data_IF_432786299148
#
_entry.id   IF_432786299148
#
_cell.length_a   1.000
_cell.length_b   1.000
_cell.length_c   1.000
_cell.angle_alpha   90.00
_cell.angle_beta   90.00
_cell.angle_gamma   90.00
#
_symmetry.space_group_name_H-M   'P 1'
#
loop_
_entity.id
_entity.type
_entity.pdbx_description
1 polymer ?
#
# COMPACT_ATOMS: atom_id res chain seq x y z
N UNK A 1 3.67 -16.91 -23.30
CA UNK A 1 2.26 -16.49 -23.38
C UNK A 1 2.89 -14.85 -22.92
N UNK A 2 2.63 -13.77 -23.78
CA UNK A 2 2.29 -12.94 -23.67
C UNK A 2 2.35 -11.89 -22.23
N UNK A 3 1.19 -12.55 -21.18
CA UNK A 3 1.32 -12.14 -19.76
C UNK A 3 2.52 -12.46 -19.13
N UNK A 4 2.72 -13.62 -19.40
CA UNK A 4 3.55 -14.06 -18.32
C UNK A 4 5.07 -13.25 -18.51
N UNK A 5 5.40 -13.28 -19.51
CA UNK A 5 6.39 -12.14 -20.14
C UNK A 5 6.63 -11.02 -19.74
N UNK A 6 5.03 -10.18 -19.69
CA UNK A 6 5.01 -8.83 -19.03
C UNK A 6 5.22 -8.86 -17.95
N UNK A 7 4.33 -9.74 -17.12
CA UNK A 7 4.36 -9.96 -15.25
C UNK A 7 5.88 -9.97 -14.93
N UNK A 8 6.69 -11.12 -15.98
CA UNK A 8 8.10 -11.10 -15.75
C UNK A 8 8.94 -9.68 -15.75
N UNK A 9 8.92 -9.34 -16.93
CA UNK A 9 9.76 -8.08 -17.14
C UNK A 9 9.32 -6.67 -16.22
N UNK A 10 8.18 -6.80 -15.48
CA UNK A 10 7.59 -6.29 -14.31
C UNK A 10 8.28 -6.35 -13.24
N UNK A 11 8.43 -7.66 -12.68
CA UNK A 11 9.53 -8.42 -11.80
C UNK A 11 10.99 -7.77 -11.75
N UNK A 12 11.58 -7.78 -12.84
CA UNK A 12 12.85 -7.81 -12.85
C UNK A 12 13.12 -6.13 -12.98
N UNK A 13 11.86 -5.16 -13.48
CA UNK A 13 12.23 -3.77 -13.48
C UNK A 13 12.15 -3.47 -11.86
N UNK A 14 11.43 -3.80 -11.21
CA UNK A 14 10.97 -3.67 -9.48
C UNK A 14 12.01 -4.38 -8.72
N UNK A 15 12.64 -5.62 -9.27
CA UNK A 15 14.27 -5.57 -8.11
C UNK A 15 15.24 -4.81 -8.78
N UNK A 16 15.88 -4.46 -10.02
CA UNK A 16 16.56 -3.17 -10.37
C UNK A 16 16.53 -2.16 -9.46
N UNK A 17 15.01 -1.77 -9.40
CA UNK A 17 14.82 -0.19 -9.26
C UNK A 17 15.15 -0.54 -7.45
N UNK A 18 15.05 -1.43 -6.84
CA UNK A 18 15.24 -1.92 -5.31
C UNK A 18 16.57 -1.81 -4.98
N UNK A 19 17.51 -2.97 -6.08
CA UNK A 19 18.66 -2.87 -6.14
C UNK A 19 19.91 -1.44 -6.46
N UNK A 20 18.92 -0.37 -6.43
CA UNK A 20 19.36 1.00 -6.87
C UNK A 20 19.37 1.44 -5.64
N UNK A 21 18.34 1.36 -4.57
CA UNK A 21 17.88 2.21 -3.42
C UNK A 21 19.10 1.90 -2.42
N UNK A 22 18.95 3.10 -1.24
CA UNK A 22 19.65 2.72 -0.08
C UNK A 22 18.30 2.25 0.49
N UNK A 23 18.57 1.47 1.86
CA UNK A 23 17.59 0.96 2.88
C UNK A 23 16.88 2.16 3.26
N UNK A 24 17.40 3.47 3.70
CA UNK A 24 16.63 4.07 4.09
C UNK A 24 15.91 4.70 3.05
N UNK A 25 15.88 4.64 1.39
CA UNK A 25 15.47 5.36 0.36
C UNK A 25 14.45 4.81 0.62
N UNK A 26 14.05 3.68 0.61
CA UNK A 26 13.64 2.14 0.65
C UNK A 26 12.50 2.47 1.25
N UNK A 27 12.82 2.40 2.89
CA UNK A 27 12.23 2.71 3.88
C UNK A 27 11.10 3.85 3.73
N UNK A 28 11.50 4.95 3.15
CA UNK A 28 10.76 5.95 3.33
C UNK A 28 10.01 6.28 1.83
N UNK A 29 10.22 5.50 1.01
CA UNK A 29 9.16 5.43 0.06
C UNK A 29 7.61 4.41 0.38
N UNK A 30 8.43 3.33 1.30
CA UNK A 30 7.10 2.59 2.03
C UNK A 30 6.31 3.71 2.60
N UNK A 31 6.88 4.42 3.37
CA UNK A 31 6.15 5.18 4.43
C UNK A 31 5.47 5.98 3.70
N UNK A 32 5.99 6.56 2.81
CA UNK A 32 5.65 7.39 1.84
C UNK A 32 4.27 7.47 1.15
N UNK A 33 3.73 6.11 0.39
CA UNK A 33 3.06 5.53 -0.25
C UNK A 33 1.88 5.17 0.81
N UNK A 34 2.32 4.13 1.80
CA UNK A 34 1.19 3.89 2.85
C UNK A 34 0.72 5.09 3.86
N UNK A 35 1.28 6.27 4.04
CA UNK A 35 0.81 7.70 4.03
C UNK A 35 -0.47 8.34 3.51
N UNK A 36 0.20 8.29 2.07
CA UNK A 36 -0.73 8.67 1.36
C UNK A 36 -2.30 7.59 0.94
N UNK A 37 -1.84 6.77 1.32
CA UNK A 37 -2.84 5.65 1.15
C UNK A 37 -3.65 5.93 2.54
N UNK A 38 -3.45 5.74 3.63
CA UNK A 38 -4.29 5.81 4.77
C UNK A 38 -4.94 7.27 4.50
N UNK A 39 -4.10 8.49 4.33
CA UNK A 39 -4.88 9.86 4.17
C UNK A 39 -6.49 9.51 3.13
N UNK A 40 -5.88 8.74 1.73
CA UNK A 40 -7.23 8.59 0.93
C UNK A 40 -7.91 8.05 1.54
N UNK A 41 -7.77 7.04 2.63
CA UNK A 41 -8.91 5.90 3.07
C UNK A 41 -9.89 6.87 3.85
N UNK A 42 -8.87 7.72 4.77
CA UNK A 42 -10.06 8.74 5.89
C UNK A 42 -10.80 9.96 4.65
N UNK A 43 -10.08 10.07 3.81
CA UNK A 43 -11.07 11.16 2.87
C UNK A 43 -11.79 10.58 2.17
N UNK A 44 -11.97 9.19 1.87
CA UNK A 44 -12.99 8.57 1.53
C UNK A 44 -13.85 8.53 2.65
N UNK A 45 -13.70 8.37 3.49
CA UNK A 45 -14.65 7.83 5.12
C UNK A 45 -15.48 9.14 5.03
N UNK A 46 -14.58 10.52 5.01
CA UNK A 46 -15.06 11.65 4.96
C UNK A 46 -16.32 11.70 4.20
N UNK A 47 -16.13 11.46 2.55
CA UNK A 47 -17.39 11.22 2.18
C UNK A 47 -18.13 10.55 1.88
N UNK A 48 -18.08 9.32 2.59
CA UNK A 48 -19.25 8.51 2.87
C UNK A 48 -20.24 9.04 3.83
N UNK A 49 -19.63 9.95 4.57
CA UNK A 49 -20.30 10.29 6.01
C UNK A 49 -21.46 11.60 5.00
N UNK A 50 -20.79 12.13 4.48
CA UNK A 50 -21.58 13.15 3.89
C UNK A 50 -22.51 12.82 2.87
N UNK A 51 -22.35 11.22 2.74
CA UNK A 51 -23.19 11.19 1.50
C UNK A 51 -23.06 10.67 -0.16
N UNK A 52 -21.53 11.06 -0.22
CA UNK A 52 -20.73 11.28 -1.56
C UNK A 52 -20.05 10.22 -1.63
N UNK A 53 -20.94 8.88 -2.01
CA UNK A 53 -20.45 7.33 -1.88
C UNK A 53 -19.81 7.10 -3.31
N UNK A 54 -19.85 7.71 -4.74
CA UNK A 54 -19.00 7.90 -5.13
C UNK A 54 -17.84 8.62 -5.07
N UNK A 55 -17.84 9.39 -4.53
CA UNK A 55 -16.35 10.33 -4.60
C UNK A 55 -15.70 9.73 -3.94
N UNK A 56 -16.53 8.91 -2.43
CA UNK A 56 -15.87 7.78 -1.76
C UNK A 56 -15.01 6.48 -2.57
N UNK A 57 -15.51 5.92 -2.93
CA UNK A 57 -14.89 4.85 -4.09
C UNK A 57 -13.79 5.27 -4.86
N UNK A 58 -14.00 5.95 -5.34
CA UNK A 58 -12.42 6.74 -6.00
C UNK A 58 -11.63 7.26 -4.97
N UNK A 59 -11.79 7.30 -4.00
CA UNK A 59 -10.38 7.68 -2.78
C UNK A 59 -10.07 6.38 -2.65
N UNK A 60 -11.15 5.54 -2.26
CA UNK A 60 -10.72 3.62 -1.87
C UNK A 60 -9.70 3.47 -2.84
N UNK A 61 -10.21 3.44 -4.29
CA UNK A 61 -9.32 2.63 -5.22
C UNK A 61 -7.97 3.33 -5.51
N UNK A 62 -7.90 4.63 -5.12
CA UNK A 62 -6.72 5.60 -5.02
C UNK A 62 -5.64 4.98 -4.13
N UNK A 63 -6.63 4.83 -2.81
CA UNK A 63 -5.69 4.67 -1.66
C UNK A 63 -5.13 2.87 -1.99
N UNK A 64 -5.83 2.32 -2.54
CA UNK A 64 -5.45 0.97 -2.82
C UNK A 64 -4.50 0.58 -3.50
N UNK A 65 -4.16 1.28 -4.55
CA UNK A 65 -3.41 1.85 -5.80
C UNK A 65 -1.87 2.15 -5.17
N UNK A 66 -1.79 2.69 -3.67
CA UNK A 66 -0.78 3.30 -3.03
C UNK A 66 -0.19 2.04 -2.02
N UNK A 67 -1.09 1.54 -1.53
CA UNK A 67 -1.05 0.51 -0.75
C UNK A 67 -0.66 -0.58 -1.66
N UNK A 68 -0.67 -0.90 -2.59
CA UNK A 68 0.34 -2.02 -3.67
C UNK A 68 1.13 -1.89 -4.23
N UNK A 69 1.71 -0.27 -4.10
CA UNK A 69 2.99 0.24 -4.40
C UNK A 69 4.02 -0.37 -3.28
N UNK A 70 3.35 0.17 -2.07
CA UNK A 70 4.03 -0.07 -0.50
C UNK A 70 4.34 -1.31 -0.14
N UNK A 71 3.45 -2.51 -0.56
CA UNK A 71 2.93 -3.80 -0.42
C UNK A 71 3.92 -4.49 -1.40
N UNK A 72 4.06 -4.06 -2.59
CA UNK A 72 4.85 -4.88 -3.56
C UNK A 72 6.23 -4.71 -3.09
N UNK A 73 6.93 -3.92 -2.78
CA UNK A 73 8.16 -3.00 -2.10
C UNK A 73 8.67 -4.14 -0.96
N UNK A 74 7.40 -3.84 0.38
CA UNK A 74 7.37 -5.02 1.11
C UNK A 74 7.99 -6.90 0.52
N UNK A 75 7.26 -7.02 -0.63
CA UNK A 75 7.11 -8.46 -0.63
C UNK A 75 8.52 -8.99 -1.07
N UNK A 76 9.04 -8.01 -1.98
CA UNK A 76 10.55 -8.47 -2.63
C UNK A 76 11.20 -8.17 -1.23
N UNK A 77 11.40 -7.34 -0.50
CA UNK A 77 11.80 -7.48 0.83
C UNK A 77 11.86 -8.80 1.66
N UNK A 78 10.91 -9.50 1.81
CA UNK A 78 10.35 -10.44 2.32
C UNK A 78 11.64 -11.75 1.75
N UNK A 79 10.79 -11.75 0.39
CA UNK A 79 11.35 -12.65 -0.77
C UNK A 79 12.61 -12.26 -0.79
N UNK A 80 13.80 -11.51 -0.78
CA UNK A 80 15.23 -11.32 -0.41
C UNK A 80 15.65 -11.87 0.65
N UNK A 81 15.13 -11.98 1.90
CA UNK A 81 15.30 -12.48 3.08
C UNK A 81 15.64 -13.93 3.19
N UNK A 82 13.73 -14.45 2.64
CA UNK A 82 13.56 -16.12 2.75
C UNK A 82 14.63 -16.96 1.65
N UNK A 83 15.51 -15.83 0.58
CA UNK A 83 16.51 -16.21 -0.67
C UNK A 83 18.13 -15.92 0.22
N UNK A 84 18.14 -15.55 1.60
CA UNK A 84 19.46 -15.32 1.90
C UNK A 84 19.98 -13.82 1.60
N UNK A 85 19.22 -13.41 1.44
CA UNK A 85 19.69 -11.80 0.62
C UNK A 85 18.70 -10.66 1.07
N UNK A 86 18.78 -10.98 2.82
CA UNK A 86 17.91 -10.03 3.55
C UNK A 86 18.81 -8.73 3.92
N UNK A 87 18.30 -7.84 4.18
CA UNK A 87 18.38 -6.18 4.27
C UNK A 87 19.15 -6.35 6.23
N UNK A 88 19.73 -5.38 6.11
CA UNK A 88 19.97 -5.35 7.66
C UNK A 88 18.92 -4.46 8.47
N UNK A 89 18.29 -5.02 9.77
CA UNK A 89 16.93 -4.14 9.73
C UNK A 89 17.56 -3.05 11.19
N UNK A 90 16.52 -2.10 11.19
CA UNK A 90 16.96 -0.77 11.75
C UNK A 90 15.07 -0.37 11.97
N UNK A 91 15.56 0.69 12.97
CA UNK A 91 14.35 1.53 13.08
C UNK A 91 13.59 1.69 12.26
N UNK A 92 14.23 2.78 11.53
CA UNK A 92 13.20 3.36 9.88
C UNK A 92 12.70 2.45 9.58
N UNK A 93 12.96 1.20 9.39
CA UNK A 93 12.79 0.16 8.70
C UNK A 93 11.67 -0.68 9.06
N UNK A 94 11.75 -1.07 10.43
CA UNK A 94 10.14 -1.50 11.47
C UNK A 94 9.26 -0.34 10.97
N UNK A 95 9.75 1.31 11.47
CA UNK A 95 8.66 2.03 11.28
C UNK A 95 7.97 1.95 10.19
N UNK A 96 8.19 1.72 8.90
CA UNK A 96 7.96 1.76 7.38
C UNK A 96 7.07 0.38 7.58
N UNK A 97 7.13 -0.33 7.81
CA UNK A 97 6.56 -2.06 7.82
C UNK A 97 4.99 -1.93 8.77
N UNK A 98 5.30 -1.34 10.11
CA UNK A 98 4.38 -1.04 10.78
C UNK A 98 3.14 0.00 10.68
N UNK A 99 3.82 1.12 9.65
CA UNK A 99 3.53 2.21 9.13
C UNK A 99 2.37 1.82 7.63
N UNK A 100 2.59 0.25 6.93
CA UNK A 100 2.23 -0.41 5.70
C UNK A 100 1.03 -0.83 6.60
N UNK A 101 1.49 -1.45 7.38
CA UNK A 101 0.85 -2.71 7.97
C UNK A 101 -1.10 -2.09 8.63
N UNK A 102 -0.81 -0.93 9.45
CA UNK A 102 -1.77 -0.69 9.95
C UNK A 102 -2.60 0.86 8.95
N UNK A 103 -1.79 1.47 7.86
CA UNK A 103 -2.78 1.63 6.58
C UNK A 103 -3.15 1.08 5.88
N UNK A 104 -3.15 -0.35 5.37
CA UNK A 104 -3.79 -1.74 5.31
C UNK A 104 -4.77 -1.97 6.07
N UNK A 105 -4.76 -1.67 7.25
CA UNK A 105 -6.08 -2.20 7.61
C UNK A 105 -6.90 -1.11 8.27
N UNK A 106 -6.61 0.21 8.40
CA UNK A 106 -7.22 1.21 8.11
C UNK A 106 -8.05 1.40 6.99
N UNK A 107 -7.79 1.16 5.92
CA UNK A 107 -8.55 0.90 4.81
C UNK A 107 -9.32 -0.40 4.64
N UNK A 108 -9.06 -1.21 5.25
CA UNK A 108 -10.43 -2.46 4.90
C UNK A 108 -10.84 -1.91 6.07
N UNK A 109 -10.97 -1.63 7.45
CA UNK A 109 -11.66 -1.06 7.88
C UNK A 109 -12.83 -0.07 7.59
N UNK A 110 -12.40 0.71 7.05
CA UNK A 110 -13.40 2.19 6.36
C UNK A 110 -14.02 1.54 5.44
N UNK A 111 -13.34 0.53 4.75
CA UNK A 111 -14.30 -0.45 3.97
C UNK A 111 -15.72 -0.84 4.28
N UNK A 112 -15.41 -1.49 5.31
CA UNK A 112 -16.65 -2.01 6.33
C UNK A 112 -17.66 -0.80 6.51
N UNK A 113 -16.60 0.57 7.57
CA UNK A 113 -17.62 1.34 7.86
C UNK A 113 -18.27 1.94 6.80
N UNK A 114 -17.91 2.21 5.54
CA UNK A 114 -18.43 2.83 4.57
C UNK A 114 -19.92 1.73 3.81
N UNK A 115 -19.85 0.74 4.05
CA UNK A 115 -20.84 -0.18 3.13
C UNK A 115 -22.10 -0.06 4.93
N UNK A 116 -21.40 0.08 5.77
CA UNK A 116 -22.57 0.38 6.92
C UNK A 116 -22.78 1.74 6.74
N UNK A 117 -22.74 2.59 6.60
CA UNK A 117 -23.13 3.73 6.50
C UNK A 117 -24.02 3.98 5.11
N UNK A 118 -23.59 2.95 4.44
CA UNK A 118 -24.82 2.95 2.71
C UNK A 118 -26.02 2.59 3.76
N UNK A 119 -25.63 1.48 4.33
CA UNK A 119 -26.83 0.38 4.88
C UNK A 119 -27.74 1.14 5.74
N UNK A 120 -27.34 2.29 6.75
CA UNK A 120 -27.90 3.19 7.25
C UNK A 120 -28.25 4.40 6.50
N UNK A 121 -28.28 4.16 5.28
CA UNK A 121 -28.59 5.92 4.64
C UNK A 121 -29.74 5.47 3.73
N UNK A 122 -31.23 5.68 3.86
CA UNK A 122 -32.00 5.00 3.01
C UNK A 122 -32.76 5.96 2.94
#
# INVERSE_FOLDING_TARGET
DYYASRGLGDVYKRQEVMMSLTIEEIAMTIVGNAGEARSLAFEALKEAKEGNYEKAKKYLEQSKERSLAAHEMQTELICNEADGNGIEMNLLMVHAQDHLMTSILARELIEEMITLYKKLDK
#
